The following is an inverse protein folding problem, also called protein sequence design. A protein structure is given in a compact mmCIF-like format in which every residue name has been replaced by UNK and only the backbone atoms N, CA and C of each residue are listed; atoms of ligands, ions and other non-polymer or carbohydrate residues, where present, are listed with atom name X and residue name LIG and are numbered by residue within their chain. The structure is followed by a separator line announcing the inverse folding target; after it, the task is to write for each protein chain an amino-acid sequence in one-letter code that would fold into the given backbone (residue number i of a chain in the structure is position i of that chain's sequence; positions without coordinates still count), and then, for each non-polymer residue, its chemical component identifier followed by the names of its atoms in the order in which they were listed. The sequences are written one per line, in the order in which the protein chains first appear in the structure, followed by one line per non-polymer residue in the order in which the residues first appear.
data_IF_808817816915
#
_entry.id   IF_808817816915
#
_cell.length_a   1.000
_cell.length_b   1.000
_cell.length_c   1.000
_cell.angle_alpha   90.00
_cell.angle_beta   90.00
_cell.angle_gamma   90.00
#
_symmetry.space_group_name_H-M   'P 1'
#
loop_
_entity.id
_entity.type
_entity.pdbx_description
1 polymer ?
#
# COMPACT_ATOMS: atom_id res chain seq x y z
N UNK A 1 -19.58 4.14 -29.49
CA UNK A 1 -19.61 5.29 -28.18
C UNK A 1 -18.42 4.25 -27.03
N UNK A 2 -17.97 4.52 -26.63
CA UNK A 2 -17.04 4.03 -25.56
C UNK A 2 -17.37 4.40 -24.33
N UNK A 3 -17.95 3.54 -23.51
CA UNK A 3 -18.56 4.09 -22.06
C UNK A 3 -17.14 4.60 -21.39
N UNK A 4 -17.16 5.98 -21.28
CA UNK A 4 -16.21 6.33 -20.29
C UNK A 4 -16.70 5.85 -18.82
N UNK A 5 -15.66 4.88 -18.30
CA UNK A 5 -15.35 4.12 -16.79
C UNK A 5 -15.36 5.80 -15.95
N UNK A 6 -16.48 6.50 -15.21
CA UNK A 6 -16.65 7.36 -14.78
C UNK A 6 -15.77 7.03 -13.18
N UNK A 7 -14.60 7.20 -13.30
CA UNK A 7 -13.59 6.53 -12.57
C UNK A 7 -13.17 7.86 -11.24
N UNK A 8 -14.11 7.84 -10.41
CA UNK A 8 -13.90 8.88 -9.30
C UNK A 8 -13.02 8.15 -8.65
N UNK A 9 -11.67 8.90 -8.51
CA UNK A 9 -10.32 8.96 -8.08
C UNK A 9 -10.54 8.38 -6.61
N UNK A 10 -10.56 6.94 -6.60
CA UNK A 10 -10.32 5.76 -5.34
C UNK A 10 -9.05 5.98 -5.05
N UNK A 11 -8.21 6.34 -5.80
CA UNK A 11 -6.74 6.65 -5.58
C UNK A 11 -6.29 7.84 -4.73
N UNK A 12 -6.16 8.19 -3.66
CA UNK A 12 -5.77 9.44 -2.81
C UNK A 12 -4.24 9.13 -2.15
N UNK A 13 -3.63 10.15 -2.42
CA UNK A 13 -2.15 10.00 -1.52
C UNK A 13 -2.27 10.08 -0.02
N UNK A 14 -1.43 9.14 0.37
CA UNK A 14 -1.35 8.71 1.53
C UNK A 14 0.33 8.84 2.17
N UNK A 15 0.50 8.77 3.30
CA UNK A 15 1.83 8.51 3.58
C UNK A 15 1.66 7.14 4.90
N UNK A 16 2.43 6.28 4.54
CA UNK A 16 2.46 5.36 5.91
C UNK A 16 2.74 5.78 6.87
N UNK A 17 1.97 6.06 8.42
CA UNK A 17 2.19 6.58 9.41
C UNK A 17 2.66 5.71 10.77
N UNK A 18 2.26 4.22 10.38
CA UNK A 18 3.15 3.02 10.90
C UNK A 18 2.31 1.90 10.14
N UNK A 19 3.01 0.74 10.80
CA UNK A 19 2.50 -0.97 10.53
C UNK A 19 3.20 -1.82 11.16
N UNK A 20 2.45 -3.00 11.06
CA UNK A 20 2.78 -4.52 11.71
C UNK A 20 2.50 -5.60 11.38
N UNK A 21 2.88 -6.29 11.59
CA UNK A 21 2.39 -7.73 10.94
C UNK A 21 1.27 -7.90 10.38
N UNK A 22 0.07 -7.46 10.94
CA UNK A 22 -1.45 -7.59 9.86
C UNK A 22 -1.83 -6.41 9.68
N UNK A 23 -1.33 -5.17 9.22
CA UNK A 23 -1.82 -4.14 8.64
C UNK A 23 -0.67 -3.01 8.14
N UNK A 24 -1.10 -2.43 7.60
CA UNK A 24 -0.33 -0.74 7.17
C UNK A 24 -1.25 0.20 7.62
N UNK A 25 -0.69 1.05 8.54
CA UNK A 25 -1.63 2.21 8.68
C UNK A 25 -1.00 3.32 7.81
N UNK A 26 -2.25 4.27 7.32
CA UNK A 26 -1.79 4.66 6.43
C UNK A 26 -2.43 6.33 6.44
N UNK A 27 -2.18 7.37 6.65
CA UNK A 27 -2.48 8.84 6.57
C UNK A 27 -3.04 9.91 5.02
N UNK A 28 -4.37 9.85 4.80
CA UNK A 28 -4.34 11.01 3.77
C UNK A 28 -3.84 12.38 4.01
N UNK A 29 -3.93 12.84 2.62
CA UNK A 29 -3.88 14.55 2.72
C UNK A 29 -4.69 15.76 3.61
N UNK A 30 -5.91 14.86 3.91
CA UNK A 30 -7.31 15.28 4.48
C UNK A 30 -7.38 14.95 5.55
N UNK A 31 -5.90 13.97 6.65
CA UNK A 31 -6.02 13.67 7.51
C UNK A 31 -6.97 12.35 8.14
N UNK A 32 -7.05 11.96 6.82
CA UNK A 32 -8.25 10.27 6.87
C UNK A 32 -7.17 9.34 7.38
N UNK A 33 -7.41 8.43 8.41
CA UNK A 33 -6.62 7.21 8.67
C UNK A 33 -7.12 6.18 8.12
N UNK A 34 -6.34 5.54 6.60
CA UNK A 34 -6.91 4.36 6.31
C UNK A 34 -6.09 2.86 6.56
N UNK A 35 -6.86 1.90 6.97
CA UNK A 35 -5.98 0.56 7.04
C UNK A 35 -6.21 -0.33 6.19
N UNK A 36 -4.75 -0.80 5.63
CA UNK A 36 -4.48 -2.01 4.67
C UNK A 36 -4.46 -3.10 5.38
N UNK A 37 -5.35 -3.49 5.42
CA UNK A 37 -5.06 -5.21 6.06
C UNK A 37 -3.79 -6.02 5.22
N UNK A 38 -2.86 -6.90 5.83
CA UNK A 38 -1.75 -7.24 4.50
C UNK A 38 -1.98 -9.07 4.69
N UNK A 39 -1.78 -9.69 3.30
CA UNK A 39 -1.96 -10.96 3.37
C UNK A 39 -0.82 -11.43 3.89
N UNK A 40 -2.08 -12.89 5.14
CA UNK A 40 -0.65 -13.69 5.41
C UNK A 40 0.34 -13.86 4.78
N UNK A 41 0.59 -14.21 3.44
CA UNK A 41 1.65 -14.70 3.00
C UNK A 41 2.62 -13.90 2.62
N UNK A 42 2.72 -12.77 3.27
CA UNK A 42 3.61 -11.54 3.04
C UNK A 42 4.25 -11.16 4.74
N UNK A 43 3.77 -12.07 5.66
CA UNK A 43 4.23 -11.89 7.14
C UNK A 43 5.30 -12.16 7.54
N UNK A 44 6.57 -12.61 6.72
CA UNK A 44 7.83 -12.98 6.75
C UNK A 44 8.29 -12.39 6.00
N UNK A 45 8.08 -11.37 5.10
CA UNK A 45 9.29 -10.67 3.99
C UNK A 45 9.68 -9.72 4.51
N UNK A 46 11.07 -9.65 4.51
CA UNK A 46 12.37 -8.88 5.47
C UNK A 46 12.51 -8.04 4.21
N UNK A 47 12.45 -8.26 2.48
CA UNK A 47 11.81 -6.66 1.87
C UNK A 47 11.15 -5.66 2.44
N UNK A 48 9.81 -6.44 2.17
CA UNK A 48 8.21 -5.85 2.84
C UNK A 48 9.06 -5.50 4.01
N UNK A 49 9.26 -5.91 5.02
CA UNK A 49 9.12 -5.15 6.11
C UNK A 49 10.36 -3.80 5.85
N UNK A 50 11.36 -3.82 5.34
CA UNK A 50 13.04 -2.74 5.19
C UNK A 50 11.61 -1.49 4.56
N UNK A 51 11.30 -1.71 3.29
CA UNK A 51 10.44 -1.05 2.37
C UNK A 51 9.67 -0.50 3.39
N UNK A 52 8.85 -1.40 4.11
CA UNK A 52 7.74 -0.04 4.84
C UNK A 52 8.03 0.56 6.17
N UNK A 53 9.82 0.43 6.54
CA UNK A 53 10.10 0.97 7.58
C UNK A 53 10.83 2.51 6.66
N UNK A 54 11.58 2.30 5.13
CA UNK A 54 11.93 3.40 4.21
C UNK A 54 10.89 3.89 4.60
N UNK A 55 9.71 3.60 3.92
CA UNK A 55 8.74 4.61 3.66
C UNK A 55 8.07 5.60 4.68
N UNK A 56 8.29 4.58 6.12
CA UNK A 56 7.64 5.30 7.12
C UNK A 56 8.75 6.52 7.80
N UNK A 57 9.98 6.46 7.61
CA UNK A 57 11.10 7.37 7.54
C UNK A 57 10.91 7.85 6.77
N UNK A 58 11.26 8.05 5.39
CA UNK A 58 11.02 9.25 4.74
C UNK A 58 9.74 9.70 4.70
N UNK A 59 8.69 9.21 5.07
CA UNK A 59 7.43 10.40 5.22
C UNK A 59 6.86 10.52 3.34
N UNK A 60 7.46 9.56 2.87
CA UNK A 60 6.97 9.51 1.23
C UNK A 60 5.40 9.48 1.01
N UNK A 61 4.70 10.35 0.27
CA UNK A 61 3.30 10.51 -0.48
C UNK A 61 3.61 9.53 -1.51
N UNK A 62 2.45 7.88 -1.16
CA UNK A 62 2.56 7.71 -1.98
C UNK A 62 0.32 7.14 -2.63
N UNK A 63 0.30 7.11 -3.62
CA UNK A 63 -0.51 6.82 -3.92
C UNK A 63 -1.41 5.35 -3.14
N UNK A 64 -2.76 5.38 -2.46
CA UNK A 64 -3.32 4.35 -2.18
C UNK A 64 -4.81 3.61 -2.49
N UNK A 65 -4.91 3.31 -2.73
CA UNK A 65 -6.53 2.89 -3.27
C UNK A 65 -7.58 2.87 -2.18
N UNK A 66 -8.61 4.13 -1.76
CA UNK A 66 -9.24 3.96 -0.43
C UNK A 66 -10.41 3.24 -0.31
N UNK A 67 -11.34 2.73 -1.86
CA UNK A 67 -12.10 1.94 -1.73
C UNK A 67 -11.53 0.05 -1.38
N UNK A 68 -10.50 -0.08 -2.08
CA UNK A 68 -10.23 -1.53 -1.98
C UNK A 68 -9.29 -1.72 -0.68
N UNK A 69 -8.70 -0.46 -0.30
CA UNK A 69 -8.06 -0.66 1.21
C UNK A 69 -6.82 -1.43 0.96
N UNK A 70 -6.51 -1.00 0.01
CA UNK A 70 -5.07 -2.08 -0.74
C UNK A 70 -4.16 -0.56 -0.98
N UNK A 71 -2.76 -1.18 -1.22
CA UNK A 71 -1.62 -0.40 -1.82
C UNK A 71 -1.81 -0.34 -3.18
N UNK A 72 -1.81 0.48 -4.14
CA UNK A 72 -1.60 0.02 -5.50
C UNK A 72 -0.50 -0.69 -5.86
N UNK A 73 -0.41 -1.80 -6.83
CA UNK A 73 0.30 -2.78 -6.90
C UNK A 73 1.55 -1.61 -7.81
N UNK A 74 2.58 -1.40 -7.63
CA UNK A 74 3.70 -1.29 -7.70
C UNK A 74 4.66 -2.11 -7.77
N UNK A 75 5.73 -2.03 -8.89
CA UNK A 75 6.42 -3.21 -9.07
C UNK A 75 7.84 -3.40 -7.93
N UNK A 76 7.60 -1.98 -7.47
CA UNK A 76 8.69 -2.11 -6.03
C UNK A 76 8.27 -2.79 -4.86
N UNK A 77 6.98 -3.11 -4.84
CA UNK A 77 6.33 -4.10 -3.89
C UNK A 77 5.99 -5.47 -4.28
N UNK A 78 5.97 -5.76 -5.61
CA UNK A 78 6.11 -6.73 -6.32
C UNK A 78 7.29 -7.76 -6.37
N UNK A 79 8.19 -7.40 -6.33
CA UNK A 79 9.35 -7.75 -6.32
C UNK A 79 9.84 -9.53 -4.96
N UNK A 80 9.28 -9.01 -4.30
CA UNK A 80 9.06 -9.70 -2.99
C UNK A 80 8.26 -10.99 -2.81
N UNK A 81 7.02 -10.98 -3.98
CA UNK A 81 5.81 -12.22 -3.70
C UNK A 81 6.58 -12.77 -4.88
N UNK A 82 7.75 -12.94 -6.38
CA UNK A 82 7.49 -13.72 -7.11
C UNK A 82 8.98 -15.02 -7.20
N UNK A 83 9.37 -14.77 -5.57
CA UNK A 83 10.48 -15.96 -5.38
C UNK A 83 10.21 -17.09 -4.61
N UNK A 84 8.75 -17.45 -4.47
CA UNK A 84 8.25 -18.34 -3.84
C UNK A 84 7.31 -19.73 -4.75
N UNK A 85 7.37 -19.34 -6.00
CA UNK A 85 6.82 -20.29 -6.97
C UNK A 85 8.25 -20.79 -7.78
N UNK A 86 9.01 -21.53 -6.89
CA UNK A 86 10.07 -22.91 -7.90
C UNK A 86 9.24 -24.03 -6.65
#
# INVERSE_FOLDING_TARGET
MRKGFNKQSSIVSAKIIGFNRSQVICKTENNEIITIKQPKNVLNDRYFTKIMLDLLQTGLWIPINRKLKKLLRYDWLDEGVQLLTD
#
